data_IF_902446673590
#
_entry.id   IF_902446673590
#
_cell.length_a   1.000
_cell.length_b   1.000
_cell.length_c   1.000
_cell.angle_alpha   90.00
_cell.angle_beta   90.00
_cell.angle_gamma   90.00
#
_symmetry.space_group_name_H-M   'P 1'
#
loop_
_entity.id
_entity.type
_entity.pdbx_description
1 polymer ?
#
# COMPACT_ATOMS: atom_id res chain seq x y z
N UNK A 1 -28.84 18.88 23.20
CA UNK A 1 -28.62 18.05 21.64
C UNK A 1 -28.01 19.40 20.40
N UNK A 2 -26.38 19.24 20.59
CA UNK A 2 -26.00 20.04 20.03
C UNK A 2 -26.20 20.67 18.68
N UNK A 3 -25.80 21.97 18.70
CA UNK A 3 -26.96 22.58 17.31
C UNK A 3 -25.78 22.58 16.00
N UNK A 4 -24.60 21.65 16.14
CA UNK A 4 -23.65 22.05 15.02
C UNK A 4 -23.22 20.63 14.43
N UNK A 5 -24.15 19.47 14.79
CA UNK A 5 -24.22 18.09 14.05
C UNK A 5 -24.83 18.42 12.53
N UNK A 6 -25.56 19.74 12.35
CA UNK A 6 -26.10 19.44 10.72
C UNK A 6 -24.32 19.80 9.57
N UNK A 7 -23.37 20.19 10.62
CA UNK A 7 -22.68 20.94 9.65
C UNK A 7 -21.55 19.99 9.66
N UNK A 8 -21.60 18.76 10.80
CA UNK A 8 -20.44 17.46 10.89
C UNK A 8 -21.12 16.69 9.74
N UNK A 9 -20.81 16.66 8.40
CA UNK A 9 -20.47 15.89 7.46
C UNK A 9 -19.57 14.84 8.12
N UNK A 10 -19.49 13.74 8.36
CA UNK A 10 -18.22 12.83 9.07
C UNK A 10 -17.47 12.89 7.53
N UNK A 11 -16.27 12.71 7.61
CA UNK A 11 -15.62 12.91 6.23
C UNK A 11 -16.15 11.95 5.62
N UNK A 12 -16.49 12.26 4.29
CA UNK A 12 -16.77 10.68 3.59
C UNK A 12 -16.22 9.70 3.28
N UNK A 13 -16.45 8.37 4.08
CA UNK A 13 -15.80 7.43 3.99
C UNK A 13 -14.54 6.91 3.29
N UNK A 14 -13.64 6.57 4.14
CA UNK A 14 -12.37 7.26 2.88
C UNK A 14 -12.44 6.09 2.06
N UNK A 15 -12.46 5.97 1.17
CA UNK A 15 -12.63 4.86 0.11
C UNK A 15 -11.38 3.97 0.16
N UNK A 16 -11.75 2.97 0.80
CA UNK A 16 -11.04 2.10 1.11
C UNK A 16 -10.72 1.32 -0.19
N UNK A 17 -9.50 1.28 -0.82
CA UNK A 17 -9.36 0.16 -1.77
C UNK A 17 -9.45 -1.26 -1.49
N UNK A 18 -11.18 -1.91 -2.15
CA UNK A 18 -11.03 -3.04 -1.60
C UNK A 18 -10.14 -4.00 -2.05
N UNK A 19 -8.96 -4.36 -1.90
CA UNK A 19 -8.54 -5.36 -2.93
C UNK A 19 -9.86 -6.30 -4.04
N UNK A 20 -9.09 -6.23 -5.07
CA UNK A 20 -10.25 -7.09 -6.15
C UNK A 20 -10.41 -8.68 -5.98
N UNK A 21 -9.02 -9.38 -5.42
CA UNK A 21 -8.64 -10.75 -5.36
C UNK A 21 -9.06 -11.38 -3.99
N UNK A 22 -9.95 -10.59 -3.00
CA UNK A 22 -10.58 -10.78 -1.93
C UNK A 22 -11.74 -11.74 -1.78
N UNK A 23 -11.61 -13.23 -1.57
CA UNK A 23 -12.50 -14.27 -1.62
C UNK A 23 -13.52 -14.19 -0.87
N UNK A 24 -13.67 -13.11 0.46
CA UNK A 24 -14.74 -13.40 1.61
C UNK A 24 -15.43 -12.44 0.90
N UNK A 25 -16.58 -12.12 2.70
CA UNK A 25 -17.49 -11.10 2.54
C UNK A 25 -17.18 -9.79 2.86
N UNK A 26 -18.24 -8.20 2.67
CA UNK A 26 -18.05 -7.55 3.40
C UNK A 26 -17.71 -7.26 4.22
N UNK A 27 -18.22 -8.08 5.54
CA UNK A 27 -17.82 -7.69 6.96
C UNK A 27 -16.81 -8.68 7.26
N UNK A 28 -16.14 -9.66 6.73
CA UNK A 28 -15.17 -10.36 7.15
C UNK A 28 -13.61 -9.03 6.31
N UNK A 29 -14.03 -8.89 5.45
CA UNK A 29 -13.24 -7.94 4.70
C UNK A 29 -12.69 -6.40 6.13
N UNK A 30 -13.86 -6.05 6.27
CA UNK A 30 -13.94 -4.87 7.40
C UNK A 30 -13.04 -5.10 8.92
N UNK A 31 -13.45 -6.70 9.14
CA UNK A 31 -13.25 -7.01 10.59
C UNK A 31 -11.19 -7.21 10.45
N UNK A 32 -10.57 -7.77 8.78
CA UNK A 32 -9.64 -8.03 8.67
C UNK A 32 -8.78 -6.94 8.49
N UNK A 33 -9.41 -5.90 8.05
CA UNK A 33 -8.87 -4.35 8.13
C UNK A 33 -8.52 -3.67 9.00
N UNK A 34 -9.53 -4.12 10.17
CA UNK A 34 -9.32 -3.39 11.25
C UNK A 34 -8.10 -3.96 12.32
N UNK A 35 -8.40 -4.83 12.32
CA UNK A 35 -7.04 -6.18 13.09
C UNK A 35 -6.03 -6.09 12.29
N UNK A 36 -5.82 -5.66 10.91
CA UNK A 36 -4.74 -6.14 10.29
C UNK A 36 -3.38 -5.15 11.26
N UNK A 37 -2.04 -5.42 11.31
CA UNK A 37 -0.79 -5.12 11.17
C UNK A 37 -0.31 -4.60 9.97
N UNK A 38 -1.18 -4.71 8.73
CA UNK A 38 -0.20 -4.73 7.63
C UNK A 38 -0.32 -3.35 6.93
N UNK A 39 0.74 -2.98 6.22
CA UNK A 39 0.35 -1.61 5.44
C UNK A 39 1.33 -2.00 3.71
N UNK A 40 0.18 -1.38 3.09
CA UNK A 40 0.35 -1.29 1.27
C UNK A 40 1.05 0.02 1.33
N UNK A 41 2.69 -0.23 0.66
CA UNK A 41 3.35 1.12 0.51
C UNK A 41 3.51 0.82 -0.96
N UNK A 42 3.32 2.21 -1.65
CA UNK A 42 3.48 2.35 -3.25
C UNK A 42 4.08 3.90 -3.82
N UNK A 43 4.28 3.62 -4.63
CA UNK A 43 4.82 4.62 -5.08
C UNK A 43 6.26 4.79 -4.99
N UNK A 44 6.71 4.34 -4.41
CA UNK A 44 8.24 3.93 -4.43
C UNK A 44 9.38 4.13 -5.15
N UNK A 45 10.54 4.63 -5.17
CA UNK A 45 11.45 4.66 -6.20
C UNK A 45 12.04 3.57 -6.03
N UNK A 46 12.34 2.85 -7.51
CA UNK A 46 12.78 1.19 -8.02
C UNK A 46 14.19 0.92 -7.83
N UNK A 47 14.92 2.16 -7.69
CA UNK A 47 16.56 2.00 -7.05
C UNK A 47 16.28 1.81 -5.52
N UNK A 48 15.47 1.80 -4.66
CA UNK A 48 15.54 1.77 -3.50
C UNK A 48 15.23 0.30 -3.14
N UNK A 49 16.34 -0.03 -1.96
CA UNK A 49 16.63 -1.44 -1.39
C UNK A 49 15.54 -1.91 -0.59
N UNK A 50 15.56 -3.04 -0.30
CA UNK A 50 14.38 -3.65 1.06
C UNK A 50 14.99 -3.12 2.21
N UNK A 51 16.04 -2.98 2.82
CA UNK A 51 16.64 -2.59 3.86
C UNK A 51 16.23 -0.79 3.98
N UNK A 52 16.22 -0.07 3.32
CA UNK A 52 16.43 1.19 3.60
C UNK A 52 13.89 1.46 3.72
N UNK A 53 13.63 0.38 3.12
CA UNK A 53 12.32 0.49 3.41
C UNK A 53 12.19 0.22 4.84
N UNK A 54 12.49 -0.88 5.34
CA UNK A 54 13.06 -1.45 7.26
C UNK A 54 13.20 -0.63 7.61
N UNK A 55 14.01 0.32 7.49
CA UNK A 55 14.90 1.44 8.43
C UNK A 55 13.43 2.37 8.12
N UNK A 56 12.82 3.32 7.26
CA UNK A 56 11.96 4.06 7.48
C UNK A 56 10.59 3.37 8.70
N UNK A 57 10.20 1.73 7.90
CA UNK A 57 9.01 1.46 8.89
C UNK A 57 9.55 1.09 10.10
N UNK A 58 10.78 1.14 10.70
CA UNK A 58 11.33 0.91 12.11
C UNK A 58 11.17 2.28 12.69
N UNK A 59 10.81 3.09 12.47
CA UNK A 59 10.25 4.72 12.73
C UNK A 59 8.80 4.75 13.40
N UNK A 60 7.96 3.78 12.70
CA UNK A 60 6.63 3.59 13.58
C UNK A 60 5.96 2.33 14.46
N UNK A 61 7.22 1.71 14.31
CA UNK A 61 7.12 0.80 15.61
C UNK A 61 8.24 -0.70 14.73
N UNK A 62 7.87 -1.81 15.41
CA UNK A 62 8.59 -3.19 15.36
C UNK A 62 8.34 -3.85 13.88
N UNK A 63 8.56 -4.24 13.36
CA UNK A 63 8.55 -5.02 12.09
C UNK A 63 8.75 -6.28 11.97
N UNK A 64 7.75 -6.76 11.72
CA UNK A 64 7.75 -8.35 11.79
C UNK A 64 8.60 -8.44 10.28
N UNK A 65 8.08 -8.67 9.04
CA UNK A 65 8.74 -8.48 7.85
C UNK A 65 8.38 -7.91 6.94
N UNK A 66 9.17 -7.43 5.90
CA UNK A 66 9.00 -6.67 4.54
C UNK A 66 8.67 -7.29 3.70
N UNK A 67 7.92 -7.24 2.79
CA UNK A 67 7.42 -7.94 1.67
C UNK A 67 7.47 -7.16 -0.12
N UNK A 68 8.99 -7.09 -0.83
CA UNK A 68 9.05 -6.28 -1.85
C UNK A 68 7.88 -7.04 -2.76
N UNK A 69 7.50 -5.76 -3.25
CA UNK A 69 6.66 -5.83 -4.66
C UNK A 69 7.65 -6.34 -5.90
N UNK A 70 7.34 -7.15 -6.86
CA UNK A 70 8.34 -7.36 -7.75
C UNK A 70 7.70 -7.90 -8.92
N UNK A 71 8.16 -7.43 -10.48
CA UNK A 71 7.58 -7.64 -11.61
C UNK A 71 7.66 -9.18 -11.70
N UNK A 72 6.63 -9.93 -12.09
CA UNK A 72 6.17 -11.04 -12.18
C UNK A 72 7.27 -11.87 -13.31
N UNK A 73 7.90 -10.98 -14.21
CA UNK A 73 8.32 -11.65 -15.43
C UNK A 73 9.88 -11.76 -15.07
N UNK A 74 10.49 -10.29 -14.63
CA UNK A 74 11.51 -10.21 -14.26
C UNK A 74 12.21 -10.38 -12.73
N UNK A 75 11.08 -10.41 -12.11
CA UNK A 75 11.68 -10.35 -9.97
C UNK A 75 11.97 -9.44 -9.77
N UNK A 76 12.22 -8.65 -10.51
CA UNK A 76 12.72 -6.76 -10.01
C UNK A 76 11.69 -5.70 -9.33
N UNK A 77 12.24 -5.19 -8.34
CA UNK A 77 11.43 -4.40 -7.84
C UNK A 77 10.61 -3.39 -8.77
N UNK A 78 9.61 -3.48 -8.35
CA UNK A 78 8.19 -2.43 -9.27
C UNK A 78 7.69 -1.44 -7.93
N UNK A 79 8.20 -1.32 -7.27
CA UNK A 79 8.06 0.02 -6.59
C UNK A 79 6.71 -0.04 -5.54
N UNK A 80 6.23 -0.95 -5.29
CA UNK A 80 5.66 -1.02 -3.90
C UNK A 80 5.50 -2.04 -2.98
N UNK A 81 5.61 -1.97 -1.71
CA UNK A 81 5.64 -3.25 -1.10
C UNK A 81 4.37 -3.53 -0.17
N UNK A 82 4.41 -4.56 1.14
CA UNK A 82 4.05 -4.28 2.45
C UNK A 82 4.57 -4.62 3.12
N UNK A 83 4.08 -4.18 4.26
CA UNK A 83 4.92 -4.18 5.21
C UNK A 83 4.16 -4.64 6.91
N UNK A 84 4.37 -5.36 7.19
CA UNK A 84 3.80 -6.26 8.39
C UNK A 84 4.52 -5.82 9.66
N UNK A 85 3.85 -5.26 10.39
CA UNK A 85 4.25 -4.98 12.28
C UNK A 85 3.55 -5.89 12.82
N UNK A 86 4.67 -5.98 13.94
CA UNK A 86 3.79 -6.83 15.18
C UNK A 86 2.53 -6.36 15.61
N UNK A 87 2.05 -5.25 15.75
CA UNK A 87 0.75 -4.66 16.26
C UNK A 87 0.45 -4.15 15.26
N UNK A 88 -0.77 -3.75 15.85
CA UNK A 88 -2.00 -2.82 14.15
C UNK A 88 -1.89 -1.55 14.89
N UNK A 89 -1.61 -1.47 15.81
CA UNK A 89 -1.43 0.18 16.14
C UNK A 89 -0.37 1.07 15.44
N UNK A 90 1.22 0.24 15.36
CA UNK A 90 2.41 0.43 14.37
C UNK A 90 1.76 0.87 13.13
N UNK A 91 1.24 -0.20 12.48
CA UNK A 91 0.62 0.18 11.04
C UNK A 91 -0.44 1.37 10.97
N UNK A 92 -1.10 1.77 12.05
CA UNK A 92 -1.92 2.85 11.84
C UNK A 92 -1.25 4.11 11.53
N UNK A 93 -0.19 3.93 12.80
CA UNK A 93 1.04 5.40 12.98
C UNK A 93 1.73 5.54 11.37
N UNK A 94 2.22 4.24 10.83
CA UNK A 94 3.08 3.89 9.51
C UNK A 94 1.92 5.35 8.41
N UNK A 95 0.67 4.18 8.32
CA UNK A 95 -0.61 4.81 7.66
C UNK A 95 -0.49 6.48 7.67
N UNK A 96 -0.73 7.03 8.83
CA UNK A 96 -0.77 7.81 9.30
C UNK A 96 0.21 9.35 8.80
N UNK A 97 1.68 8.81 9.27
CA UNK A 97 2.57 10.11 9.01
C UNK A 97 3.32 9.62 7.65
N UNK A 98 3.35 8.40 6.98
CA UNK A 98 3.86 8.02 6.18
C UNK A 98 3.69 8.28 4.57
N UNK A 99 2.10 8.34 4.94
CA UNK A 99 1.09 8.16 3.48
C UNK A 99 2.00 10.12 3.21
N UNK A 100 2.25 10.62 2.07
CA UNK A 100 2.42 11.46 0.75
C UNK A 100 4.09 11.94 1.61
N UNK A 101 4.63 11.05 2.70
CA UNK A 101 5.99 11.40 2.83
C UNK A 101 6.87 11.27 1.70
N UNK A 102 7.66 12.30 1.25
CA UNK A 102 8.97 12.84 1.01
C UNK A 102 10.18 11.52 0.90
N UNK A 103 10.10 10.27 0.06
CA UNK A 103 11.09 9.22 0.45
C UNK A 103 11.98 9.45 -0.52
N UNK A 104 13.16 9.51 -0.38
CA UNK A 104 14.58 9.59 -1.85
C UNK A 104 13.63 10.67 -2.98
N UNK A 105 13.68 10.22 -4.23
CA UNK A 105 12.94 11.00 -5.05
C UNK A 105 11.83 10.72 -5.22
N UNK A 106 10.90 10.46 -4.47
CA UNK A 106 9.12 10.57 -4.53
C UNK A 106 8.23 10.63 -3.41
N UNK A 107 6.85 11.07 -3.58
CA UNK A 107 6.33 10.70 -2.63
C UNK A 107 5.77 9.31 -2.51
N UNK A 108 5.62 8.79 -1.24
CA UNK A 108 5.06 7.30 -0.76
C UNK A 108 3.60 7.27 -1.19
N UNK A 109 2.86 6.56 -1.20
CA UNK A 109 1.47 6.47 -1.00
C UNK A 109 1.34 5.03 0.02
N UNK A 110 0.61 5.33 1.52
CA UNK A 110 0.48 4.50 2.31
C UNK A 110 -1.32 3.88 2.57
N UNK A 111 -1.75 2.75 2.28
CA UNK A 111 -2.77 2.21 2.59
C UNK A 111 -2.97 1.24 3.67
N UNK A 112 -3.66 0.94 4.25
CA UNK A 112 -3.67 -0.15 5.48
C UNK A 112 -4.44 -1.25 4.68
N UNK A 113 -4.09 -2.44 4.79
CA UNK A 113 -4.26 -3.73 4.19
C UNK A 113 -4.75 -4.67 4.57
N UNK A 114 -5.41 -5.55 4.28
CA UNK A 114 -6.45 -6.92 5.37
C UNK A 114 -5.36 -7.72 5.53
N UNK A 115 -4.11 -7.55 4.88
CA UNK A 115 -2.99 -8.91 5.42
C UNK A 115 -2.86 -9.34 4.10
N UNK A 116 -1.08 -9.71 4.21
CA UNK A 116 -0.64 -9.79 3.31
C UNK A 116 -1.11 -11.50 2.54
N UNK A 117 -0.94 -11.95 1.57
CA UNK A 117 -1.60 -13.38 0.63
C UNK A 117 -0.41 -13.67 -0.13
N UNK A 118 0.24 -15.04 -0.25
CA UNK A 118 0.87 -15.82 -1.35
C UNK A 118 0.60 -15.05 -3.05
N UNK A 119 1.14 -14.72 -3.73
CA UNK A 119 1.32 -14.18 -5.13
C UNK A 119 0.83 -12.62 -4.93
N UNK A 120 0.59 -11.89 -4.12
CA UNK A 120 0.21 -10.36 -4.18
C UNK A 120 1.70 -9.45 -4.23
N UNK A 121 2.94 -10.17 -4.22
CA UNK A 121 4.16 -9.74 -4.08
C UNK A 121 3.98 -9.54 -5.98
N UNK A 122 3.50 -9.76 -6.60
CA UNK A 122 3.70 -10.11 -8.16
C UNK A 122 3.22 -8.51 -8.34
N UNK A 123 3.75 -7.74 -9.61
CA UNK A 123 2.79 -6.98 -10.35
C UNK A 123 2.02 -7.47 -11.22
N UNK A 124 0.75 -6.78 -11.36
CA UNK A 124 -0.80 -7.20 -11.61
C UNK A 124 -0.71 -7.25 -13.94
N UNK A 125 0.57 -6.13 -13.86
CA UNK A 125 0.71 -5.19 -15.41
C UNK A 125 0.52 -5.79 -16.56
N UNK A 126 0.23 -6.11 -17.20
CA UNK A 126 0.23 -6.77 -18.62
C UNK A 126 2.11 -7.11 -18.60
N UNK A 127 2.76 -5.77 -18.86
CA UNK A 127 4.25 -6.11 -18.63
C UNK A 127 5.03 -6.98 -17.50
N UNK A 128 4.44 -6.77 -16.39
CA UNK A 128 4.57 -7.95 -14.75
C UNK A 128 4.45 -6.73 -14.29
N UNK A 129 4.81 -5.39 -14.09
CA UNK A 129 5.08 -4.83 -13.08
C UNK A 129 3.76 -4.08 -12.32
N UNK A 130 3.99 -2.37 -12.73
CA UNK A 130 2.43 -2.31 -11.58
C UNK A 130 1.26 -1.29 -12.79
N UNK A 131 0.43 -2.23 -13.14
CA UNK A 131 -0.79 -1.65 -14.17
C UNK A 131 -0.76 -0.17 -14.54
N UNK A 132 -0.37 0.42 -13.65
CA UNK A 132 -0.26 2.15 -13.71
C UNK A 132 1.02 2.16 -15.05
N UNK A 133 2.12 1.76 -14.44
CA UNK A 133 3.42 2.25 -15.33
C UNK A 133 3.33 1.18 -16.84
N UNK A 134 2.87 0.19 -16.75
CA UNK A 134 1.95 -0.32 -18.00
C UNK A 134 1.56 0.64 -18.90
N UNK A 135 0.24 1.46 -18.13
CA UNK A 135 -0.18 2.26 -19.41
C UNK A 135 0.38 3.78 -19.74
N UNK A 136 1.36 4.06 -18.95
CA UNK A 136 2.57 5.10 -19.56
C UNK A 136 2.82 4.24 -20.79
N UNK A 137 3.88 3.01 -20.90
CA UNK A 137 4.57 2.42 -21.57
C UNK A 137 3.45 2.42 -23.04
N UNK A 138 2.52 1.91 -22.84
CA UNK A 138 1.66 1.86 -23.99
C UNK A 138 1.00 3.04 -24.55
N UNK A 139 1.38 4.49 -23.88
CA UNK A 139 0.72 5.71 -24.33
C UNK A 139 2.16 6.17 -24.68
N UNK A 140 3.33 5.58 -24.53
CA UNK A 140 4.80 5.88 -25.19
C UNK A 140 4.64 5.27 -26.44
N UNK A 141 4.37 4.29 -26.59
CA UNK A 141 4.29 2.90 -27.36
C UNK A 141 3.67 3.20 -29.03
N UNK A 142 1.83 3.63 -28.92
CA UNK A 142 0.76 4.16 -29.56
C UNK A 142 1.30 5.94 -29.85
N UNK A 143 1.75 6.29 -29.19
CA UNK A 143 1.82 7.74 -29.75
C UNK A 143 3.18 8.27 -30.72
N UNK A 144 3.78 7.14 -30.77
CA UNK A 144 4.97 7.19 -31.91
C UNK A 144 4.71 6.51 -33.01
#
# INVERSE_FOLDING_TARGET
MWPLEKYYKPATPVSYYKEKTFTGSDDEYLKLMNESSTVYINNIDPSIDESRIWELALLFGDVKRVIMGINRNYLTFCGFCFVEFYNKEDALKCKMWADRLKFEKKCLSVDKDYGFKEGRQYGRGVFGGKMKDDNAKKRRYYNN
#
